data_IF_930095479161
#
_entry.id   IF_930095479161
#
_cell.length_a   1.000
_cell.length_b   1.000
_cell.length_c   1.000
_cell.angle_alpha   90.00
_cell.angle_beta   90.00
_cell.angle_gamma   90.00
#
_symmetry.space_group_name_H-M   'P 1'
#
loop_
_entity.id
_entity.type
_entity.pdbx_description
1 polymer ?
#
# COMPACT_ATOMS: atom_id res chain seq x y z
N UNK A 1 10.10 -51.47 75.68
CA UNK A 1 10.61 -52.84 75.41
C UNK A 1 11.02 -52.61 73.75
N UNK A 2 11.86 -52.82 73.08
CA UNK A 2 12.22 -52.37 71.30
C UNK A 2 11.01 -53.03 70.22
N UNK A 3 10.69 -52.19 69.42
CA UNK A 3 10.87 -52.87 68.27
C UNK A 3 10.73 -51.00 66.99
N UNK A 4 11.81 -51.07 66.34
CA UNK A 4 12.39 -49.69 65.64
C UNK A 4 11.38 -50.05 63.88
N UNK A 5 10.45 -48.82 64.26
CA UNK A 5 9.82 -48.71 63.08
C UNK A 5 10.45 -48.36 61.66
N UNK A 6 9.90 -48.75 60.63
CA UNK A 6 10.68 -48.86 59.06
C UNK A 6 10.34 -47.46 58.31
N UNK A 7 11.19 -46.92 57.20
CA UNK A 7 10.70 -46.30 56.19
C UNK A 7 9.98 -45.20 56.48
N UNK A 8 10.74 -44.01 55.67
CA UNK A 8 10.60 -42.72 55.75
C UNK A 8 11.53 -42.16 54.31
N UNK A 9 10.56 -41.87 53.38
CA UNK A 9 11.03 -41.50 51.79
C UNK A 9 11.43 -40.06 51.90
N UNK A 10 12.51 -39.54 51.70
CA UNK A 10 12.93 -38.23 51.39
C UNK A 10 12.66 -37.97 50.32
N UNK A 11 11.45 -37.03 49.87
CA UNK A 11 10.58 -36.45 49.07
C UNK A 11 11.56 -35.14 48.21
N UNK A 12 12.14 -35.75 47.00
CA UNK A 12 12.78 -34.74 46.33
C UNK A 12 11.67 -33.78 45.35
N UNK A 13 11.66 -32.36 45.61
CA UNK A 13 10.95 -31.54 45.26
C UNK A 13 12.12 -31.02 43.92
N UNK A 14 11.41 -31.26 42.76
CA UNK A 14 11.96 -30.69 41.86
C UNK A 14 11.10 -29.52 41.28
N UNK A 15 11.62 -28.01 41.14
CA UNK A 15 10.74 -27.18 40.95
C UNK A 15 11.17 -26.86 39.31
N UNK A 16 10.05 -27.26 38.58
CA UNK A 16 10.38 -27.32 37.28
C UNK A 16 10.26 -25.38 36.82
N UNK A 17 11.19 -24.97 36.56
CA UNK A 17 11.18 -23.66 36.13
C UNK A 17 10.41 -24.12 34.47
N UNK A 18 9.61 -23.46 34.41
CA UNK A 18 8.77 -22.93 32.81
C UNK A 18 9.07 -21.90 32.59
N UNK A 19 9.99 -21.86 32.10
CA UNK A 19 10.76 -20.43 31.02
C UNK A 19 9.80 -20.32 29.45
N UNK A 20 8.85 -19.86 29.76
CA UNK A 20 8.07 -19.20 28.50
C UNK A 20 8.85 -18.54 27.60
N UNK A 21 10.14 -19.09 26.75
CA UNK A 21 10.72 -17.99 26.34
C UNK A 21 9.58 -17.70 25.39
N UNK A 22 8.51 -15.88 25.69
CA UNK A 22 8.27 -14.94 24.36
C UNK A 22 9.33 -14.74 23.51
N UNK A 23 8.78 -15.76 22.54
CA UNK A 23 8.93 -15.18 21.21
C UNK A 23 8.56 -14.25 21.12
N UNK A 24 8.94 -12.74 20.79
CA UNK A 24 8.91 -11.42 20.38
C UNK A 24 9.09 -11.99 19.15
N UNK A 25 8.01 -12.10 18.41
CA UNK A 25 8.40 -12.18 16.70
C UNK A 25 9.04 -10.48 16.57
N UNK A 26 9.99 -10.01 16.31
CA UNK A 26 10.03 -8.89 15.63
C UNK A 26 10.28 -8.99 14.26
N UNK A 27 8.94 -8.67 13.50
CA UNK A 27 9.34 -8.87 12.16
C UNK A 27 10.07 -7.73 12.02
N UNK A 28 10.98 -7.91 11.29
CA UNK A 28 11.89 -6.60 10.32
C UNK A 28 10.59 -5.57 10.03
N UNK A 29 11.24 -4.69 10.59
CA UNK A 29 10.78 -3.39 9.58
C UNK A 29 10.59 -3.37 8.15
N UNK A 30 10.09 -3.76 7.48
CA UNK A 30 9.56 -3.96 6.12
C UNK A 30 9.22 -2.81 6.37
N UNK A 31 10.09 -1.20 6.14
CA UNK A 31 9.28 0.15 6.13
C UNK A 31 8.28 0.53 5.95
N UNK A 32 7.21 0.32 6.76
CA UNK A 32 5.70 -0.01 6.05
C UNK A 32 5.01 0.85 4.91
N UNK A 33 5.22 0.78 3.81
CA UNK A 33 4.65 1.62 3.22
C UNK A 33 3.65 2.72 3.41
N UNK A 34 2.65 1.86 4.17
CA UNK A 34 1.51 2.25 4.79
C UNK A 34 1.32 2.79 6.24
N UNK A 35 0.89 3.16 6.83
CA UNK A 35 0.62 3.32 7.76
C UNK A 35 -0.26 1.85 8.71
N UNK A 36 -0.34 2.00 9.97
CA UNK A 36 -1.24 1.34 10.33
C UNK A 36 -1.45 -0.61 10.20
N UNK A 37 -0.65 -0.99 9.59
CA UNK A 37 -0.69 -1.93 8.61
C UNK A 37 -2.07 -2.29 7.61
N UNK A 38 -2.04 -0.86 7.42
CA UNK A 38 -3.40 -0.67 6.28
C UNK A 38 -2.93 -1.32 4.76
N UNK A 39 -3.85 -2.00 4.24
CA UNK A 39 -3.27 -2.57 2.53
C UNK A 39 -2.68 -1.64 1.32
N UNK A 40 -1.57 -2.12 1.56
CA UNK A 40 -0.65 -1.12 0.05
C UNK A 40 -1.16 -1.54 -1.13
N UNK A 41 -1.86 -0.58 -2.23
CA UNK A 41 -2.25 -0.59 -3.53
C UNK A 41 -1.50 -0.38 -4.26
N UNK A 42 -0.31 0.73 -4.17
CA UNK A 42 0.69 1.13 -4.44
C UNK A 42 1.78 1.79 -3.36
N UNK A 43 3.07 1.25 -3.75
CA UNK A 43 4.39 2.29 -3.23
C UNK A 43 5.44 2.06 -4.18
N UNK A 44 6.08 3.25 -3.91
CA UNK A 44 7.49 3.07 -4.19
C UNK A 44 7.97 3.93 -3.53
N UNK A 45 9.48 4.34 -4.09
CA UNK A 45 10.67 4.89 -3.76
C UNK A 45 10.98 5.30 -5.07
N UNK A 46 10.89 6.94 -5.32
CA UNK A 46 11.14 8.30 -5.93
C UNK A 46 12.98 7.80 -6.24
N UNK A 47 14.00 8.46 -7.11
CA UNK A 47 14.95 8.75 -7.20
C UNK A 47 15.79 9.59 -6.04
N UNK A 48 14.43 10.76 -5.78
CA UNK A 48 15.11 11.45 -4.15
C UNK A 48 14.45 10.45 -3.05
N UNK A 49 14.43 9.20 -3.13
CA UNK A 49 14.26 8.61 -1.53
C UNK A 49 12.21 9.37 -1.19
N UNK A 50 11.70 9.97 -2.31
CA UNK A 50 10.82 9.99 -1.63
C UNK A 50 9.46 9.13 -1.60
N UNK A 51 8.83 8.60 -1.29
CA UNK A 51 7.77 7.77 -0.86
C UNK A 51 5.97 8.09 -1.72
N UNK A 52 5.81 7.14 -2.30
CA UNK A 52 4.75 7.54 -3.19
C UNK A 52 3.58 6.00 -2.63
N UNK A 53 3.13 6.28 -2.28
CA UNK A 53 1.79 5.06 -2.20
C UNK A 53 0.35 5.36 -1.84
N UNK A 54 -0.12 4.75 -2.26
CA UNK A 54 -1.75 4.18 -2.19
C UNK A 54 -1.92 2.94 -1.36
N UNK A 55 -2.86 3.55 -0.38
CA UNK A 55 -3.19 2.91 1.29
C UNK A 55 -4.72 2.61 1.05
N UNK A 56 -4.74 1.50 1.69
CA UNK A 56 -6.59 1.56 2.33
C UNK A 56 -6.46 0.93 3.75
N UNK A 57 -7.95 1.79 4.37
CA UNK A 57 -8.27 0.80 5.28
C UNK A 57 -9.20 -0.11 5.29
N UNK A 58 -9.45 -1.34 5.73
CA UNK A 58 -10.53 -2.34 5.40
C UNK A 58 -11.04 -2.27 6.51
N UNK A 59 -12.68 -2.97 6.55
CA UNK A 59 -13.40 -2.99 7.48
C UNK A 59 -14.17 -4.52 6.89
N UNK A 60 -14.30 -5.21 7.84
CA UNK A 60 -15.09 -6.50 7.28
C UNK A 60 -14.80 -7.15 5.89
N UNK A 61 -13.64 -7.23 5.49
CA UNK A 61 -13.21 -7.28 4.21
C UNK A 61 -13.80 -6.26 2.86
N UNK A 62 -14.03 -5.26 3.40
CA UNK A 62 -14.20 -4.35 2.46
C UNK A 62 -13.60 -2.98 2.49
N UNK A 63 -13.06 -2.18 1.19
CA UNK A 63 -12.27 -1.31 1.47
C UNK A 63 -13.14 -0.25 2.40
N UNK A 64 -12.70 0.91 3.31
CA UNK A 64 -13.67 1.55 3.86
C UNK A 64 -13.46 3.04 3.50
N UNK A 65 -11.84 3.06 3.47
CA UNK A 65 -11.04 4.34 3.17
C UNK A 65 -9.83 4.18 1.98
N UNK A 66 -9.26 5.01 1.36
CA UNK A 66 -8.00 5.03 0.46
C UNK A 66 -7.64 6.44 1.14
N UNK A 67 -6.47 6.13 0.90
CA UNK A 67 -5.21 7.45 1.41
C UNK A 67 -3.96 7.44 0.46
N UNK A 68 -3.82 8.37 -0.06
CA UNK A 68 -2.38 8.67 -0.72
C UNK A 68 -1.28 9.63 -0.38
N UNK A 69 -0.14 9.29 0.02
CA UNK A 69 0.52 9.81 0.33
C UNK A 69 1.94 10.40 -0.54
N UNK A 70 2.31 11.01 -0.44
CA UNK A 70 3.65 11.20 -0.94
C UNK A 70 4.92 12.22 -0.01
N UNK A 71 6.08 12.00 0.02
CA UNK A 71 6.69 12.75 0.75
C UNK A 71 7.88 11.13 1.74
N UNK A 72 7.94 11.87 2.81
CA UNK A 72 8.13 11.10 4.26
C UNK A 72 6.93 10.39 4.58
N UNK A 73 7.17 9.09 4.94
CA UNK A 73 5.87 8.51 5.70
C UNK A 73 5.40 8.98 7.20
N UNK A 74 6.70 9.55 7.80
CA UNK A 74 6.11 10.02 8.88
C UNK A 74 5.91 11.55 9.33
N UNK A 75 6.07 12.46 8.27
CA UNK A 75 5.77 13.59 7.63
C UNK A 75 5.59 13.75 6.24
N UNK A 76 4.51 13.17 5.70
CA UNK A 76 3.96 13.54 4.47
C UNK A 76 4.08 15.13 4.18
N UNK A 77 4.53 15.12 2.49
CA UNK A 77 4.05 16.36 2.17
C UNK A 77 3.06 16.68 1.36
N UNK A 78 2.60 15.33 0.97
CA UNK A 78 1.28 15.70 0.41
C UNK A 78 -0.07 14.49 0.97
N UNK A 79 -1.18 14.35 1.43
CA UNK A 79 -1.78 13.55 2.23
C UNK A 79 -3.16 13.98 1.32
N UNK A 80 -4.20 12.87 0.77
CA UNK A 80 -5.31 12.96 0.00
C UNK A 80 -5.77 11.54 1.01
N UNK A 81 -7.20 11.98 1.27
CA UNK A 81 -7.93 11.04 2.04
C UNK A 81 -9.22 10.85 1.31
N UNK A 82 -10.13 9.35 0.89
CA UNK A 82 -10.93 9.33 0.82
C UNK A 82 -11.71 8.16 1.34
N UNK A 83 -12.98 8.55 1.81
CA UNK A 83 -14.07 7.27 2.20
C UNK A 83 -14.79 6.80 1.77
N UNK A 84 -15.52 5.62 1.65
CA UNK A 84 -15.99 4.43 0.99
C UNK A 84 -17.74 5.73 0.90
N UNK A 85 -18.09 6.19 2.04
CA UNK A 85 -19.53 6.77 2.09
C UNK A 85 -19.26 7.49 0.83
N UNK A 86 -18.70 8.22 0.27
CA UNK A 86 -18.44 9.30 -1.01
C UNK A 86 -17.86 8.76 -2.69
N UNK A 87 -18.00 7.21 -2.37
CA UNK A 87 -17.98 6.49 -3.52
C UNK A 87 -16.01 6.66 -3.78
N UNK A 88 -15.28 6.78 -2.75
CA UNK A 88 -13.93 7.00 -2.47
C UNK A 88 -13.18 8.67 -3.19
N UNK A 89 -14.23 9.80 -3.39
CA UNK A 89 -14.07 10.74 -3.94
C UNK A 89 -13.30 11.54 -3.68
N UNK A 90 -11.74 12.26 -3.95
CA UNK A 90 -12.05 12.30 -5.20
C UNK A 90 -10.93 11.58 -6.20
N UNK A 91 -11.07 10.12 -6.12
CA UNK A 91 -10.09 9.44 -6.69
C UNK A 91 -11.26 8.82 -8.11
N UNK A 92 -10.57 8.66 -8.74
CA UNK A 92 -10.86 8.18 -9.73
C UNK A 92 -9.71 6.95 -10.60
N UNK A 93 -10.52 6.06 -11.60
CA UNK A 93 -9.34 5.18 -11.98
C UNK A 93 -10.10 5.00 -13.74
N UNK A 94 -8.51 4.73 -14.10
CA UNK A 94 -8.88 4.66 -15.98
C UNK A 94 -7.85 2.80 -15.49
N UNK A 95 -8.38 2.49 -16.79
CA UNK A 95 -7.65 0.89 -17.52
C UNK A 95 -8.27 0.94 -18.65
N UNK A 96 -6.84 0.77 -19.16
CA UNK A 96 -7.04 0.30 -21.19
C UNK A 96 -5.84 -1.15 -21.09
N UNK A 97 -6.18 -2.31 -21.88
CA UNK A 97 -6.21 -3.52 -21.75
C UNK A 97 -6.04 -4.15 -23.16
N UNK A 98 -4.94 -4.37 -23.77
CA UNK A 98 -5.00 -5.21 -24.93
C UNK A 98 -3.63 -6.35 -24.96
N UNK A 99 -3.70 -7.22 -25.90
CA UNK A 99 -2.50 -8.06 -25.67
C UNK A 99 -1.25 -7.16 -26.13
N UNK A 100 -0.44 -7.12 -25.04
CA UNK A 100 0.33 -6.62 -25.07
C UNK A 100 0.82 -5.00 -24.11
N UNK A 101 -0.31 -4.64 -23.96
CA UNK A 101 -0.25 -3.16 -23.22
C UNK A 101 -1.64 -3.61 -21.88
N UNK A 102 -0.96 -2.76 -21.08
CA UNK A 102 -1.58 -2.81 -19.87
C UNK A 102 -1.78 -1.46 -19.11
N UNK A 103 -2.28 -0.33 -18.82
CA UNK A 103 -2.10 0.65 -18.73
C UNK A 103 -3.30 1.12 -17.57
N UNK A 104 -2.83 1.12 -16.31
CA UNK A 104 -3.62 1.34 -14.90
C UNK A 104 -3.21 2.81 -14.44
N UNK A 105 -4.59 3.74 -14.25
CA UNK A 105 -4.12 5.15 -13.54
C UNK A 105 -5.68 5.01 -12.42
N UNK A 106 -4.85 5.79 -11.52
CA UNK A 106 -5.61 6.72 -10.57
C UNK A 106 -5.03 7.92 -10.21
N UNK A 107 -6.19 8.79 -10.40
CA UNK A 107 -6.43 10.07 -10.57
C UNK A 107 -6.70 10.54 -9.35
N UNK A 108 -6.55 12.02 -9.01
CA UNK A 108 -7.38 12.93 -8.46
C UNK A 108 -6.87 14.27 -8.67
N UNK A 109 -7.42 15.79 -8.22
CA UNK A 109 -7.34 16.70 -8.58
C UNK A 109 -7.19 17.41 -7.42
N UNK A 110 -6.14 18.23 -6.59
CA UNK A 110 -5.98 19.15 -5.23
C UNK A 110 -5.83 20.12 -6.58
N UNK A 111 -6.49 21.59 -6.01
CA UNK A 111 -6.27 23.14 -6.76
C UNK A 111 -6.07 22.99 -8.27
N UNK A 112 -4.86 23.25 -8.62
CA UNK A 112 -5.10 23.59 -10.15
C UNK A 112 -4.08 22.29 -10.74
N UNK A 113 -3.86 21.19 -9.94
CA UNK A 113 -3.06 20.08 -10.24
C UNK A 113 -3.66 18.92 -10.45
N UNK A 114 -3.87 17.60 -11.23
CA UNK A 114 -4.16 16.78 -11.62
C UNK A 114 -2.69 16.03 -11.02
N UNK A 115 -3.18 15.00 -10.53
CA UNK A 115 -2.53 13.86 -9.72
C UNK A 115 -2.67 12.57 -10.23
N UNK A 116 -2.13 11.63 -11.10
CA UNK A 116 -1.81 10.36 -12.05
C UNK A 116 -1.13 9.01 -11.15
N UNK A 117 -1.40 8.83 -10.92
CA UNK A 117 -0.41 7.62 -10.38
C UNK A 117 -0.75 6.33 -11.50
N UNK A 118 0.38 5.92 -11.96
CA UNK A 118 0.76 5.41 -13.32
C UNK A 118 1.22 3.83 -12.91
N UNK A 119 0.33 2.67 -13.41
CA UNK A 119 1.68 1.33 -14.05
C UNK A 119 1.19 0.90 -15.30
N UNK A 120 2.46 1.39 -16.26
CA UNK A 120 1.97 0.69 -17.46
C UNK A 120 2.92 -0.13 -17.88
N UNK A 121 2.11 -0.99 -18.67
CA UNK A 121 2.89 -2.36 -19.15
C UNK A 121 2.77 -2.00 -21.04
N UNK A 122 4.00 -2.27 -22.02
CA UNK A 122 4.06 -2.18 -23.11
C UNK A 122 5.01 -3.20 -23.65
N UNK A 123 4.73 -3.84 -24.31
CA UNK A 123 6.01 -5.09 -24.78
C UNK A 123 7.06 -4.61 -25.84
N UNK A 124 6.21 -3.22 -26.60
CA UNK A 124 6.86 -2.26 -27.38
C UNK A 124 7.92 -1.08 -27.17
N UNK A 125 7.87 -0.86 -25.68
CA UNK A 125 8.53 0.10 -24.97
C UNK A 125 9.88 -1.01 -24.12
N UNK A 126 10.77 0.04 -24.17
CA UNK A 126 12.20 0.33 -22.82
C UNK A 126 11.81 1.19 -21.98
N UNK A 127 11.74 0.64 -20.81
CA UNK A 127 11.74 -0.34 -20.30
C UNK A 127 9.97 -1.01 -20.26
N UNK A 128 9.73 -2.17 -20.73
CA UNK A 128 8.60 -2.40 -20.82
C UNK A 128 7.36 -2.15 -19.47
N UNK A 129 8.06 -1.39 -18.45
CA UNK A 129 7.52 -1.67 -17.53
C UNK A 129 7.75 0.06 -16.57
N UNK A 130 6.82 0.92 -16.52
CA UNK A 130 6.91 2.10 -16.04
C UNK A 130 6.01 2.46 -14.95
N UNK A 131 6.38 2.74 -13.85
CA UNK A 131 5.08 3.16 -12.88
C UNK A 131 6.17 4.49 -12.37
N UNK A 132 4.80 4.93 -11.39
CA UNK A 132 4.83 6.55 -10.90
C UNK A 132 3.98 7.29 -10.76
N UNK A 133 4.13 8.57 -10.71
CA UNK A 133 3.06 9.41 -10.77
C UNK A 133 3.12 10.68 -11.52
N UNK A 134 2.41 11.51 -12.30
CA UNK A 134 2.32 11.94 -13.46
C UNK A 134 1.59 13.23 -12.51
N UNK A 135 2.52 14.72 -12.73
CA UNK A 135 1.61 16.03 -12.19
C UNK A 135 1.54 17.12 -13.54
N UNK A 136 0.32 17.50 -13.96
CA UNK A 136 -0.01 18.16 -14.72
C UNK A 136 -1.16 19.74 -14.37
N UNK A 137 -0.98 20.43 -14.32
CA UNK A 137 -1.59 21.85 -14.56
C UNK A 137 -3.03 21.84 -14.84
N UNK A 138 -3.68 21.97 -14.24
CA UNK A 138 -4.91 22.06 -15.45
C UNK A 138 -5.25 22.86 -16.22
N UNK A 139 -4.53 24.06 -15.84
CA UNK A 139 -4.52 25.44 -16.88
C UNK A 139 -3.60 25.51 -17.92
N UNK A 140 -2.32 24.38 -17.47
CA UNK A 140 -1.25 24.13 -18.56
C UNK A 140 -1.26 22.89 -18.88
N UNK A 141 -1.93 21.97 -19.26
CA UNK A 141 -1.90 20.39 -19.01
C UNK A 141 -0.86 20.02 -19.57
N UNK A 142 0.51 20.75 -20.93
CA UNK A 142 1.41 20.63 -21.30
C UNK A 142 2.88 20.63 -20.22
N UNK A 143 2.35 21.06 -19.51
CA UNK A 143 3.72 21.91 -18.02
C UNK A 143 3.22 20.24 -17.39
N UNK A 144 3.86 18.94 -18.16
CA UNK A 144 3.98 17.44 -17.00
C UNK A 144 4.91 17.31 -16.65
N UNK A 145 5.05 17.29 -15.30
CA UNK A 145 6.03 16.12 -14.02
C UNK A 145 5.63 14.57 -13.65
N UNK A 146 7.20 14.51 -14.58
CA UNK A 146 7.11 12.83 -14.12
C UNK A 146 7.45 12.54 -13.43
N UNK A 147 7.81 11.71 -12.17
CA UNK A 147 8.26 11.28 -10.70
C UNK A 147 8.17 9.75 -10.43
N UNK A 148 8.97 9.14 -11.45
CA UNK A 148 9.09 7.84 -11.49
C UNK A 148 9.71 7.12 -10.68
N UNK A 149 9.23 5.62 -10.47
CA UNK A 149 9.64 4.60 -9.20
C UNK A 149 10.41 4.30 -9.24
N UNK A 150 11.42 3.95 -8.65
CA UNK A 150 13.11 3.80 -8.95
C UNK A 150 13.09 2.43 -7.82
N UNK A 151 12.62 2.68 -6.75
CA UNK A 151 12.65 1.30 -5.86
C UNK A 151 11.89 0.71 -4.86
N UNK A 152 11.55 -0.60 -4.38
CA UNK A 152 10.84 -1.11 -3.20
C UNK A 152 9.48 -0.56 -3.90
N UNK A 153 9.07 -1.40 -5.48
CA UNK A 153 8.00 -1.16 -5.96
C UNK A 153 6.87 -2.25 -5.50
N UNK A 154 5.76 -1.81 -5.05
CA UNK A 154 4.45 -2.88 -5.22
C UNK A 154 2.97 -1.88 -5.81
N UNK A 155 2.70 -2.40 -6.59
CA UNK A 155 1.50 -2.44 -7.85
C UNK A 155 0.68 -3.85 -7.86
N UNK A 156 -0.83 -3.15 -7.06
CA UNK A 156 -2.15 -3.94 -7.13
C UNK A 156 -3.26 -3.29 -7.54
N UNK A 157 -3.32 -2.29 -8.01
CA UNK A 157 -4.80 -1.37 -8.65
C UNK A 157 -5.66 -1.93 -8.75
N UNK A 158 -5.94 -3.27 -9.37
CA UNK A 158 -6.97 -3.78 -9.51
C UNK A 158 -8.20 -4.08 -8.73
N UNK A 159 -7.74 -4.50 -6.84
CA UNK A 159 -8.74 -4.10 -6.34
C UNK A 159 -9.88 -3.04 -6.12
N UNK A 160 -9.05 -1.64 -6.94
CA UNK A 160 -9.85 -0.66 -6.32
C UNK A 160 -10.62 -0.32 -8.05
N UNK A 161 -10.37 -0.55 -8.93
CA UNK A 161 -11.58 -0.24 -10.08
C UNK A 161 -12.88 -0.82 -10.23
N UNK A 162 -12.77 -2.06 -9.58
CA UNK A 162 -14.98 -2.04 -9.31
C UNK A 162 -15.48 -1.01 -8.01
N UNK A 163 -14.87 -0.48 -7.35
CA UNK A 163 -15.13 0.43 -5.93
C UNK A 163 -15.06 2.17 -6.38
N UNK A 164 -13.96 2.20 -7.12
CA UNK A 164 -13.68 3.44 -7.72
C UNK A 164 -14.69 4.22 -9.17
N UNK A 165 -15.03 5.48 -9.27
CA UNK A 165 -15.53 5.81 -10.46
C UNK A 165 -14.59 6.13 -11.33
N UNK A 166 -15.25 5.68 -12.87
CA UNK A 166 -14.41 5.93 -13.97
C UNK A 166 -14.14 7.14 -13.94
N UNK A 167 -12.76 7.65 -14.45
CA UNK A 167 -12.57 8.79 -15.28
C UNK A 167 -12.88 8.77 -16.64
N UNK A 168 -14.38 9.46 -17.21
CA UNK A 168 -15.30 8.66 -18.64
C UNK A 168 -14.14 9.90 -19.52
N UNK A 169 -13.45 11.08 -19.05
CA UNK A 169 -13.29 12.14 -19.90
C UNK A 169 -11.33 11.66 -20.38
N UNK A 170 -10.96 10.47 -19.96
CA UNK A 170 -9.60 10.25 -19.86
C UNK A 170 -9.81 9.53 -21.28
N UNK A 171 -8.60 9.46 -21.97
CA UNK A 171 -8.37 8.31 -22.94
C UNK A 171 -8.23 7.42 -22.98
N UNK A 172 -7.51 6.81 -22.04
CA UNK A 172 -7.84 5.39 -21.77
C UNK A 172 -8.96 4.80 -21.14
N UNK A 173 -9.90 5.56 -21.34
CA UNK A 173 -11.25 4.49 -21.04
C UNK A 173 -11.39 4.19 -19.59
N UNK A 174 -12.31 3.22 -19.64
CA UNK A 174 -12.61 2.37 -18.35
C UNK A 174 -12.90 0.45 -17.90
N UNK A 175 -11.93 -0.14 -19.00
CA UNK A 175 -12.03 -1.27 -19.21
C UNK A 175 -12.04 -1.97 -18.08
N UNK A 176 -12.73 -3.12 -17.22
CA UNK A 176 -12.47 -4.07 -16.08
C UNK A 176 -12.61 -5.39 -16.58
#
# INVERSE_FOLDING_TARGET
MNIKYHFLITLFLAAAFLNTAVHGEILPATKAACPNGETVYFSCKTKRSKLISLCGKEINKKISSLTYYFGNLDTPELTISASSKRHFEPFWFNHYFRSGVDYARINFIRGDYRYEIYSSYNMEETPEVRSGITVSSQSKPDKTTHIECMKDITINLSPLFPVLNCDEENALGCSN
#
